data_IF_549025402312
#
_entry.id   IF_549025402312
#
_cell.length_a   1.000
_cell.length_b   1.000
_cell.length_c   1.000
_cell.angle_alpha   90.00
_cell.angle_beta   90.00
_cell.angle_gamma   90.00
#
_symmetry.space_group_name_H-M   'P 1'
#
loop_
_entity.id
_entity.type
_entity.pdbx_description
1 polymer ?
#
# COMPACT_ATOMS: atom_id res chain seq x y z
N UNK A 1 1.97 7.18 3.81
CA UNK A 1 2.16 7.18 5.21
C UNK A 1 2.63 6.29 5.97
N UNK A 2 2.48 5.42 6.66
CA UNK A 2 3.58 4.61 6.94
C UNK A 2 4.82 3.99 6.77
N UNK A 3 5.32 4.16 5.64
CA UNK A 3 6.57 4.03 5.24
C UNK A 3 7.51 4.78 6.02
N UNK A 4 6.49 6.52 5.03
CA UNK A 4 7.33 7.61 6.10
C UNK A 4 7.40 7.56 7.53
N UNK A 5 6.37 7.57 8.27
CA UNK A 5 6.85 7.37 9.78
C UNK A 5 7.47 6.35 10.36
N UNK A 6 7.34 5.30 9.80
CA UNK A 6 8.34 4.38 9.88
C UNK A 6 9.81 4.50 10.11
N UNK A 7 10.19 5.04 8.83
CA UNK A 7 12.01 5.55 8.58
C UNK A 7 11.86 6.66 9.69
N UNK A 8 10.70 7.48 10.03
CA UNK A 8 11.48 8.60 10.49
C UNK A 8 11.41 8.42 12.30
N UNK A 9 10.74 6.84 12.56
CA UNK A 9 10.68 6.38 13.98
C UNK A 9 12.16 6.18 13.99
N UNK A 10 12.90 5.50 12.95
CA UNK A 10 14.19 4.99 13.13
C UNK A 10 15.19 5.94 12.56
N UNK A 11 15.00 7.18 12.45
CA UNK A 11 15.90 8.24 12.24
C UNK A 11 16.32 8.18 10.91
N UNK A 12 16.11 7.46 9.75
CA UNK A 12 16.52 7.27 8.66
C UNK A 12 16.25 8.73 8.09
N UNK A 13 17.40 9.28 7.22
CA UNK A 13 17.42 10.75 7.00
C UNK A 13 16.88 10.82 5.58
N UNK A 14 17.04 9.90 4.61
CA UNK A 14 17.13 10.18 2.86
C UNK A 14 15.00 10.12 2.53
N UNK A 15 14.70 11.13 2.87
CA UNK A 15 13.60 11.74 2.27
C UNK A 15 13.74 13.21 2.13
N UNK A 16 13.13 13.35 0.68
CA UNK A 16 12.75 14.69 0.71
C UNK A 16 11.59 15.41 1.08
N UNK A 17 12.05 16.75 1.20
CA UNK A 17 10.80 17.55 1.80
C UNK A 17 9.38 17.36 1.57
N UNK A 18 9.19 16.94 0.22
CA UNK A 18 7.48 16.75 -0.19
C UNK A 18 7.17 15.54 0.56
N UNK A 19 7.66 14.33 0.50
CA UNK A 19 7.58 13.07 0.92
C UNK A 19 7.68 12.86 2.91
N UNK A 20 8.90 13.67 3.22
CA UNK A 20 8.59 13.98 4.49
C UNK A 20 7.02 14.33 5.09
N UNK A 21 6.29 15.37 4.20
CA UNK A 21 5.44 16.10 4.60
C UNK A 21 4.05 15.17 4.26
N UNK A 22 4.27 13.82 3.85
CA UNK A 22 3.26 13.65 2.86
C UNK A 22 2.62 14.21 1.81
N UNK A 23 3.11 15.39 1.54
CA UNK A 23 2.50 15.80 0.02
C UNK A 23 2.71 14.78 -1.07
N UNK A 24 3.60 14.08 -1.03
CA UNK A 24 4.01 12.76 -1.97
C UNK A 24 4.13 13.34 -3.78
N UNK A 25 4.02 14.48 -3.86
CA UNK A 25 4.41 15.06 -5.00
C UNK A 25 5.75 14.98 -5.46
N UNK A 26 6.23 14.40 -6.45
CA UNK A 26 7.51 13.21 -6.56
C UNK A 26 7.71 12.97 -7.96
N UNK A 27 8.94 13.98 -8.44
CA UNK A 27 10.07 14.10 -7.58
C UNK A 27 10.45 15.65 -8.26
N UNK A 28 10.01 17.04 -7.58
CA UNK A 28 10.42 18.25 -7.93
C UNK A 28 12.03 18.11 -8.10
N UNK A 29 12.58 17.32 -7.36
CA UNK A 29 14.08 17.02 -6.80
C UNK A 29 15.01 17.49 -8.30
N UNK A 30 14.42 17.27 -9.65
CA UNK A 30 15.49 17.21 -10.48
C UNK A 30 15.59 18.65 -10.96
N UNK A 31 14.40 19.73 -10.63
CA UNK A 31 14.41 21.13 -10.45
C UNK A 31 14.96 22.04 -9.27
N UNK A 32 14.44 21.11 -7.98
CA UNK A 32 15.11 21.92 -6.87
C UNK A 32 16.51 21.52 -6.66
N UNK A 33 16.90 20.78 -6.81
CA UNK A 33 18.61 20.43 -6.64
C UNK A 33 19.10 19.59 -7.72
N UNK A 34 18.76 20.00 -9.20
CA UNK A 34 19.66 19.85 -9.94
C UNK A 34 19.79 19.00 -10.96
N UNK A 35 19.27 17.68 -9.55
CA UNK A 35 19.20 16.09 -10.07
C UNK A 35 18.75 15.72 -11.88
N UNK A 36 19.74 14.98 -12.10
CA UNK A 36 19.05 13.81 -13.70
C UNK A 36 19.33 12.95 -13.67
N UNK A 37 20.04 11.70 -13.08
CA UNK A 37 20.18 10.70 -13.13
C UNK A 37 19.60 10.23 -12.06
N UNK A 38 18.66 8.59 -11.92
CA UNK A 38 18.07 7.98 -11.31
C UNK A 38 18.03 7.42 -9.90
N UNK A 39 19.35 7.37 -10.32
CA UNK A 39 20.50 6.75 -8.50
C UNK A 39 20.48 8.44 -7.95
N UNK A 40 20.46 9.30 -8.35
CA UNK A 40 20.64 10.65 -7.20
C UNK A 40 18.96 11.28 -6.55
N UNK A 41 18.13 10.59 -7.49
CA UNK A 41 16.36 10.74 -6.72
C UNK A 41 16.63 9.94 -5.98
N UNK A 42 16.92 8.48 -6.27
CA UNK A 42 16.31 7.89 -4.80
C UNK A 42 17.64 7.57 -3.84
N UNK A 43 18.98 7.96 -4.04
CA UNK A 43 19.36 8.65 -3.14
C UNK A 43 18.72 9.60 -2.10
N UNK A 44 18.63 10.66 -2.92
CA UNK A 44 17.77 11.53 -1.70
C UNK A 44 16.72 11.20 -1.32
N UNK A 45 16.05 10.58 -1.37
CA UNK A 45 14.29 9.97 -1.17
C UNK A 45 14.22 8.68 -1.08
N UNK A 46 14.03 7.92 0.06
CA UNK A 46 13.27 6.42 0.12
C UNK A 46 12.02 6.12 -0.34
N UNK A 47 11.32 6.95 0.01
CA UNK A 47 9.88 7.19 -0.87
C UNK A 47 9.77 7.03 -2.47
N UNK A 48 11.01 8.12 -2.94
CA UNK A 48 10.66 7.59 -4.61
C UNK A 48 11.83 6.43 -4.61
N UNK A 49 12.14 6.18 -3.90
CA UNK A 49 13.05 4.70 -4.52
C UNK A 49 11.97 3.37 -4.40
N UNK A 50 10.96 3.03 -3.28
CA UNK A 50 10.27 2.27 -3.37
C UNK A 50 9.25 2.82 -4.12
N UNK A 51 8.27 3.77 -4.01
CA UNK A 51 7.02 4.37 -4.37
C UNK A 51 7.21 4.84 -5.86
N UNK A 52 8.13 4.65 -6.17
CA UNK A 52 8.84 5.77 -7.52
C UNK A 52 8.35 6.97 -8.07
N UNK A 53 8.54 8.01 -9.22
CA UNK A 53 8.91 8.85 -9.58
C UNK A 53 8.62 9.20 -10.79
N UNK A 54 8.02 10.74 -11.03
CA UNK A 54 8.13 10.79 -12.45
C UNK A 54 8.70 12.95 -12.63
N UNK A 55 9.76 12.06 -13.01
CA UNK A 55 10.30 14.02 -13.51
C UNK A 55 9.96 14.55 -14.73
N UNK A 56 9.31 15.66 -15.30
CA UNK A 56 8.67 15.88 -16.07
C UNK A 56 9.90 17.03 -16.70
N UNK A 57 10.64 17.67 -16.10
CA UNK A 57 11.31 18.46 -16.31
C UNK A 57 12.80 18.13 -16.63
N UNK A 58 13.10 16.63 -16.56
CA UNK A 58 14.03 16.11 -16.37
C UNK A 58 13.76 14.67 -17.64
N UNK A 59 12.77 14.43 -17.68
CA UNK A 59 12.58 12.94 -18.26
C UNK A 59 12.85 11.91 -17.38
N UNK A 60 13.31 12.35 -16.68
CA UNK A 60 13.30 11.28 -15.52
C UNK A 60 12.46 10.36 -14.97
N UNK A 61 12.41 8.85 -15.13
CA UNK A 61 10.73 7.90 -14.82
C UNK A 61 11.78 6.77 -13.98
N UNK A 62 10.71 7.17 -12.61
CA UNK A 62 11.26 5.32 -12.17
C UNK A 62 9.75 4.69 -11.41
N UNK A 63 9.55 3.45 -12.01
CA UNK A 63 8.40 2.26 -12.04
C UNK A 63 7.90 2.18 -10.27
N UNK A 64 7.17 2.37 -9.31
CA UNK A 64 6.80 1.70 -8.46
C UNK A 64 7.33 0.55 -8.05
N UNK A 65 7.92 0.11 -7.19
CA UNK A 65 7.89 -1.11 -6.42
C UNK A 65 7.30 -2.28 -6.09
N UNK A 66 6.17 -0.98 -5.25
CA UNK A 66 4.99 -0.83 -4.84
C UNK A 66 3.81 -0.67 -5.57
N UNK A 67 2.92 -2.28 -5.80
CA UNK A 67 2.00 -1.90 -6.82
C UNK A 67 0.49 -2.66 -6.18
N UNK A 68 0.02 -1.57 -6.17
CA UNK A 68 -1.71 -1.99 -5.80
C UNK A 68 -2.47 -2.40 -6.73
N UNK A 69 -3.51 -3.07 -7.08
CA UNK A 69 -4.39 -3.24 -7.49
C UNK A 69 -5.70 -2.73 -7.05
N UNK A 70 -6.63 -2.07 -7.93
CA UNK A 70 -7.76 -1.51 -7.32
C UNK A 70 -8.31 -2.51 -6.21
N UNK A 71 -8.90 -2.06 -5.18
CA UNK A 71 -9.58 -2.98 -4.36
C UNK A 71 -11.06 -2.59 -4.85
N UNK A 72 -11.86 -4.12 -5.20
CA UNK A 72 -12.90 -4.19 -5.60
C UNK A 72 -14.02 -5.22 -5.19
N UNK A 73 -15.29 -4.92 -5.22
CA UNK A 73 -16.26 -6.21 -4.30
C UNK A 73 -16.00 -7.36 -4.60
N UNK A 74 -15.54 -8.56 -4.24
CA UNK A 74 -15.54 -9.76 -4.69
C UNK A 74 -16.77 -10.66 -5.51
N UNK A 75 -16.25 -10.97 -6.24
CA UNK A 75 -17.34 -11.48 -7.62
C UNK A 75 -18.76 -12.54 -7.17
N UNK A 76 -18.37 -12.82 -6.28
CA UNK A 76 -20.10 -13.67 -5.12
C UNK A 76 -20.59 -12.65 -4.36
N UNK A 77 -20.00 -11.50 -4.74
CA UNK A 77 -20.73 -10.84 -3.60
C UNK A 77 -21.21 -8.78 -4.45
N UNK A 78 -22.18 -8.83 -3.93
CA UNK A 78 -22.71 -7.12 -4.49
C UNK A 78 -22.13 -6.30 -3.11
N UNK A 79 -21.31 -5.03 -3.46
CA UNK A 79 -21.86 -4.04 -2.28
C UNK A 79 -22.87 -3.67 -2.14
N UNK A 80 -23.13 -3.47 -1.05
CA UNK A 80 -24.31 -2.58 -0.05
C UNK A 80 -23.80 -0.99 -0.45
N UNK A 81 -24.82 -0.47 -1.46
CA UNK A 81 -24.61 0.64 -1.39
C UNK A 81 -25.51 1.73 -0.10
N UNK A 82 -25.05 3.00 0.75
CA UNK A 82 -26.13 3.60 1.70
C UNK A 82 -25.77 4.87 1.12
N UNK A 83 -26.53 5.68 0.95
CA UNK A 83 -26.38 7.20 0.71
C UNK A 83 -26.29 7.90 2.48
N UNK A 84 -25.44 8.39 2.67
CA UNK A 84 -25.62 8.84 4.05
C UNK A 84 -25.22 10.50 3.56
N UNK A 85 -26.11 11.62 4.22
CA UNK A 85 -26.28 12.87 4.28
C UNK A 85 -25.26 13.41 5.07
N UNK A 86 -23.99 13.96 4.75
CA UNK A 86 -23.54 14.73 5.76
C UNK A 86 -23.46 16.23 5.65
N UNK A 87 -23.96 17.00 7.01
CA UNK A 87 -24.37 18.06 6.86
C UNK A 87 -22.50 19.07 7.19
N UNK A 88 -22.30 20.03 6.18
CA UNK A 88 -21.62 20.89 6.98
C UNK A 88 -21.56 22.22 7.29
N UNK A 89 -21.95 22.13 8.73
CA UNK A 89 -22.07 23.87 9.34
C UNK A 89 -20.98 25.03 9.34
N UNK A 90 -21.09 25.88 8.69
CA UNK A 90 -20.35 26.88 9.33
C UNK A 90 -20.37 27.02 10.69
N UNK A 91 -19.17 28.09 11.32
CA UNK A 91 -19.28 28.32 12.53
C UNK A 91 -18.93 29.94 13.02
N UNK A 92 -19.91 30.94 13.80
CA UNK A 92 -19.11 31.88 13.54
C UNK A 92 -17.65 32.06 14.06
N UNK A 93 -16.78 32.99 14.86
CA UNK A 93 -15.84 33.12 15.21
C UNK A 93 -15.69 32.44 17.32
N UNK A 94 -16.90 32.91 17.47
CA UNK A 94 -17.02 31.97 18.66
C UNK A 94 -17.74 30.91 18.73
N UNK A 95 -17.98 30.06 17.71
CA UNK A 95 -18.14 29.04 17.88
C UNK A 95 -20.15 28.79 17.90
N UNK A 96 -20.20 29.49 17.65
CA UNK A 96 -22.02 29.70 17.22
C UNK A 96 -22.27 29.16 16.05
N UNK A 97 -23.42 28.66 15.30
CA UNK A 97 -23.85 28.43 14.29
C UNK A 97 -24.68 29.26 14.00
N UNK A 98 -23.93 30.34 12.60
CA UNK A 98 -24.54 31.74 11.87
C UNK A 98 -26.00 31.68 12.02
N UNK A 99 -26.53 32.77 11.72
CA UNK A 99 -27.74 32.71 11.21
C UNK A 99 -27.71 32.96 9.44
N UNK A 100 -28.49 32.94 8.43
CA UNK A 100 -28.06 32.92 7.06
C UNK A 100 -27.69 34.55 7.22
N UNK A 101 -27.97 35.57 7.51
CA UNK A 101 -27.20 36.78 7.58
C UNK A 101 -26.36 37.12 8.10
N UNK A 102 -25.57 36.16 8.76
CA UNK A 102 -24.53 36.71 9.32
C UNK A 102 -23.52 35.42 8.51
N UNK A 103 -24.44 34.11 8.12
CA UNK A 103 -23.35 33.19 7.08
C UNK A 103 -22.96 34.24 6.07
N UNK A 104 -23.90 34.91 5.07
CA UNK A 104 -23.58 35.37 3.92
C UNK A 104 -22.81 36.22 4.39
N UNK A 105 -22.66 37.33 5.53
CA UNK A 105 -21.80 38.24 5.70
C UNK A 105 -20.30 37.82 5.87
N UNK A 106 -20.00 36.84 6.68
CA UNK A 106 -18.54 36.10 7.36
C UNK A 106 -18.08 35.02 6.03
N UNK A 107 -19.18 34.38 5.38
CA UNK A 107 -18.39 33.33 4.69
C UNK A 107 -18.86 33.66 2.83
N UNK A 108 -19.78 34.53 2.84
CA UNK A 108 -20.38 34.63 1.16
C UNK A 108 -21.45 33.75 0.68
N UNK A 109 -22.16 32.59 1.80
CA UNK A 109 -22.79 31.66 1.61
C UNK A 109 -24.28 31.80 2.02
N UNK A 110 -25.63 31.40 1.22
CA UNK A 110 -26.84 31.94 1.34
C UNK A 110 -26.95 30.93 2.90
N UNK A 111 -27.05 29.50 2.85
CA UNK A 111 -27.34 29.18 4.13
C UNK A 111 -25.76 28.49 5.14
N UNK A 112 -26.33 28.93 6.65
CA UNK A 112 -25.05 27.95 7.09
C UNK A 112 -24.94 26.83 7.15
N UNK A 113 -25.42 25.99 6.58
CA UNK A 113 -25.49 24.60 6.30
C UNK A 113 -25.35 24.22 4.84
N UNK A 114 -24.39 23.77 4.80
CA UNK A 114 -24.33 22.64 3.53
C UNK A 114 -24.54 21.30 3.61
N UNK A 115 -25.65 20.50 2.77
CA UNK A 115 -25.74 19.03 2.67
C UNK A 115 -25.20 19.03 1.37
N UNK A 116 -24.13 17.64 1.54
CA UNK A 116 -23.60 16.83 0.42
C UNK A 116 -24.15 15.44 1.07
N UNK A 117 -24.76 14.77 0.15
CA UNK A 117 -24.68 13.58 -0.08
C UNK A 117 -23.24 12.95 -0.30
N UNK A 118 -23.58 11.66 0.10
CA UNK A 118 -22.11 10.85 -0.57
C UNK A 118 -22.58 9.32 -0.21
N UNK A 119 -22.15 8.37 -0.59
CA UNK A 119 -22.72 6.94 -0.85
C UNK A 119 -21.19 5.98 -0.17
N UNK A 120 -21.50 5.30 0.62
CA UNK A 120 -20.84 4.34 1.88
C UNK A 120 -21.12 3.28 0.91
N UNK A 121 -20.02 2.55 0.64
CA UNK A 121 -20.14 1.07 0.60
C UNK A 121 -19.51 0.35 1.41
N UNK A 122 -20.35 -1.12 1.65
CA UNK A 122 -20.06 -2.36 2.56
C UNK A 122 -19.88 -3.11 1.85
N UNK A 123 -18.92 -4.12 2.23
CA UNK A 123 -19.18 -5.55 1.55
C UNK A 123 -17.49 -5.86 1.52
N UNK A 124 -17.45 -7.21 1.52
CA UNK A 124 -16.36 -8.27 1.06
C UNK A 124 -15.87 -7.60 -0.43
N UNK A 125 -14.05 -6.87 -0.02
CA UNK A 125 -13.24 -6.68 -1.24
C UNK A 125 -12.02 -7.91 -1.54
N UNK A 126 -11.89 -7.67 -2.65
CA UNK A 126 -10.25 -8.29 -2.95
C UNK A 126 -9.67 -7.12 -3.27
N UNK A 127 -8.34 -7.63 -2.96
CA UNK A 127 -7.46 -6.32 -3.21
C UNK A 127 -5.93 -7.27 -3.30
N UNK A 128 -5.10 -7.10 -4.25
CA UNK A 128 -3.64 -7.65 -4.68
C UNK A 128 -2.74 -6.61 -4.34
N UNK A 129 -1.64 -6.71 -3.60
CA UNK A 129 -0.24 -6.17 -3.79
C UNK A 129 0.80 -6.91 -4.21
N UNK A 130 1.37 -6.48 -4.86
CA UNK A 130 2.64 -7.14 -5.64
C UNK A 130 4.01 -6.10 -5.29
N UNK A 131 5.15 -6.43 -4.60
CA UNK A 131 6.43 -5.70 -4.26
C UNK A 131 7.64 -6.59 -4.86
N UNK A 132 7.83 -5.72 -5.57
CA UNK A 132 9.38 -6.00 -6.63
C UNK A 132 10.36 -5.54 -6.02
N UNK A 133 10.79 -5.96 -4.21
CA UNK A 133 11.17 -5.46 -3.27
C UNK A 133 13.17 -5.42 -3.50
N UNK A 134 13.08 -6.41 -4.70
CA UNK A 134 14.85 -6.74 -4.50
C UNK A 134 15.39 -5.58 -5.77
N UNK A 135 14.94 -4.54 -6.05
CA UNK A 135 15.03 -3.89 -7.20
C UNK A 135 14.71 -2.53 -6.28
N UNK A 136 14.83 -2.84 -4.78
CA UNK A 136 14.78 -1.11 -3.87
C UNK A 136 16.62 -0.60 -3.87
N UNK A 137 17.07 0.06 -3.92
CA UNK A 137 18.18 0.70 -3.45
C UNK A 137 19.34 0.06 -4.42
N UNK A 138 18.13 0.17 -5.75
CA UNK A 138 18.88 -0.34 -7.25
C UNK A 138 18.55 0.89 -7.86
N UNK A 139 19.49 1.26 -9.11
CA UNK A 139 18.78 2.35 -10.28
C UNK A 139 18.22 1.10 -11.14
N UNK A 140 16.71 1.51 -11.72
CA UNK A 140 16.38 0.99 -13.04
C UNK A 140 16.73 0.72 -14.07
N UNK A 141 16.96 1.90 -14.01
CA UNK A 141 17.75 2.58 -15.61
C UNK A 141 19.66 2.00 -15.84
N UNK A 142 19.88 1.93 -14.86
CA UNK A 142 21.41 1.41 -14.91
C UNK A 142 21.67 0.43 -13.56
N UNK A 143 20.97 -0.52 -13.52
CA UNK A 143 21.28 -1.37 -12.36
C UNK A 143 22.60 -2.03 -11.65
N UNK A 144 23.58 -1.70 -12.72
CA UNK A 144 25.38 -1.65 -12.29
C UNK A 144 25.24 -0.38 -11.05
N UNK A 145 24.56 0.97 -10.45
CA UNK A 145 24.31 1.89 -9.55
C UNK A 145 23.21 1.36 -8.60
N UNK A 146 24.26 1.19 -7.10
CA UNK A 146 23.23 0.84 -6.12
C UNK A 146 23.93 1.68 -5.11
N UNK A 147 22.78 2.23 -4.03
CA UNK A 147 23.15 2.66 -2.65
C UNK A 147 23.55 1.71 -2.15
N UNK A 148 23.83 1.85 -0.55
CA UNK A 148 24.58 0.98 0.37
C UNK A 148 23.49 -0.38 0.70
N UNK A 149 23.76 -1.36 1.54
CA UNK A 149 22.77 -2.71 1.85
C UNK A 149 22.65 -2.44 2.93
N UNK A 150 22.58 -1.35 3.81
CA UNK A 150 21.93 -0.65 4.79
C UNK A 150 20.71 -0.23 4.28
N UNK A 151 21.06 0.76 3.07
CA UNK A 151 19.52 1.28 2.66
C UNK A 151 19.03 0.75 2.27
N UNK A 152 19.49 -0.48 1.49
CA UNK A 152 18.18 -1.51 0.77
C UNK A 152 17.62 -2.31 2.07
N UNK A 153 18.45 -2.68 3.32
CA UNK A 153 17.81 -2.95 4.41
C UNK A 153 17.22 -2.54 4.95
N UNK A 154 16.93 -1.51 5.41
CA UNK A 154 16.03 -0.19 6.06
C UNK A 154 14.83 0.02 5.12
N UNK A 155 15.35 0.15 4.16
CA UNK A 155 14.02 0.81 3.09
C UNK A 155 12.82 -0.72 2.44
N UNK A 156 13.68 -1.80 2.53
CA UNK A 156 12.85 -3.05 2.31
C UNK A 156 11.56 -3.74 3.37
N UNK A 157 12.51 -3.10 4.69
CA UNK A 157 11.88 -3.64 5.76
C UNK A 157 10.91 -2.26 6.29
N UNK A 158 11.38 -1.69 5.50
CA UNK A 158 10.25 -0.50 6.07
C UNK A 158 8.64 -0.70 5.06
N UNK A 159 9.01 -0.98 3.87
CA UNK A 159 7.80 -0.93 2.64
C UNK A 159 7.36 -2.31 3.67
N UNK A 160 7.58 -3.22 3.90
CA UNK A 160 6.54 -4.72 4.61
C UNK A 160 6.10 -4.20 5.31
N UNK A 161 6.70 -3.57 6.65
CA UNK A 161 5.86 -3.00 7.82
C UNK A 161 5.16 -1.75 7.25
N UNK A 162 5.30 -1.03 6.11
CA UNK A 162 3.85 0.27 5.58
C UNK A 162 2.74 -0.80 5.17
N UNK A 163 2.28 -2.21 4.79
CA UNK A 163 1.76 -3.03 4.79
C UNK A 163 0.97 -3.16 6.55
N UNK A 164 1.51 -2.87 7.15
CA UNK A 164 0.66 -3.23 8.40
C UNK A 164 -0.28 -2.28 8.97
N UNK A 165 -0.05 -1.12 8.75
CA UNK A 165 -0.77 -0.24 8.73
C UNK A 165 -2.20 0.71 8.04
N UNK A 166 -1.71 0.03 6.69
CA UNK A 166 -2.48 0.05 5.35
C UNK A 166 -3.59 -1.40 5.69
N UNK A 167 -3.31 -2.31 6.58
CA UNK A 167 -4.06 -3.53 6.48
C UNK A 167 -5.09 -3.48 8.22
N UNK A 168 -4.68 -2.18 8.80
CA UNK A 168 -5.53 -2.45 10.01
C UNK A 168 -6.61 -1.27 9.77
N UNK A 169 -6.62 -0.63 8.54
CA UNK A 169 -7.54 0.09 8.11
C UNK A 169 -7.26 1.30 8.03
N UNK A 170 -6.09 1.64 8.04
CA UNK A 170 -5.42 2.92 7.10
C UNK A 170 -5.36 3.17 5.18
N UNK A 171 -6.47 3.06 4.97
CA UNK A 171 -6.73 2.68 3.82
C UNK A 171 -7.47 4.11 3.42
N UNK A 172 -7.40 4.32 1.74
CA UNK A 172 -8.13 5.26 1.15
C UNK A 172 -7.99 6.49 1.44
N UNK A 173 -8.32 7.51 0.65
CA UNK A 173 -8.25 9.11 0.27
C UNK A 173 -9.44 9.75 1.18
N UNK A 174 -10.16 9.32 2.45
CA UNK A 174 -11.60 9.89 2.96
C UNK A 174 -10.98 9.69 4.28
N UNK A 175 -9.88 9.41 5.07
CA UNK A 175 -9.72 8.89 6.18
C UNK A 175 -9.98 10.05 7.57
N UNK A 176 -9.86 11.33 7.12
CA UNK A 176 -9.86 12.81 7.66
C UNK A 176 -11.32 13.09 8.19
N UNK A 177 -12.52 11.85 7.23
CA UNK A 177 -13.98 12.17 8.45
C UNK A 177 -14.45 10.94 8.22
N UNK A 178 -13.92 9.77 8.02
CA UNK A 178 -14.32 8.47 8.00
C UNK A 178 -13.38 7.60 8.06
N UNK A 179 -12.97 7.03 9.16
CA UNK A 179 -12.17 5.75 9.62
C UNK A 179 -12.72 4.60 9.24
N UNK A 180 -12.06 4.25 7.68
CA UNK A 180 -13.19 3.02 7.16
C UNK A 180 -12.99 1.38 7.85
N UNK A 181 -13.96 1.16 8.65
CA UNK A 181 -14.13 0.17 8.93
C UNK A 181 -13.82 -1.09 8.00
N UNK A 182 -11.84 -1.19 8.33
CA UNK A 182 -11.89 -2.77 7.85
C UNK A 182 -11.05 -3.60 8.13
N UNK A 183 -11.62 -4.83 8.41
CA UNK A 183 -10.94 -5.86 8.80
C UNK A 183 -10.61 -6.82 7.59
N UNK A 184 -9.35 -7.61 7.52
CA UNK A 184 -8.67 -8.86 6.90
C UNK A 184 -9.22 -9.84 7.18
N UNK A 185 -9.95 -10.29 6.57
CA UNK A 185 -10.61 -11.95 6.88
C UNK A 185 -9.99 -12.68 5.92
N UNK A 186 -9.48 -12.83 4.75
CA UNK A 186 -8.21 -13.91 4.61
C UNK A 186 -7.38 -12.95 3.90
N UNK A 187 -6.06 -13.84 3.63
CA UNK A 187 -4.71 -13.32 3.12
C UNK A 187 -3.76 -14.36 2.56
N UNK A 188 -3.37 -13.73 1.72
CA UNK A 188 -1.92 -15.17 1.22
C UNK A 188 -0.89 -14.15 0.96
N UNK A 189 -0.13 -14.41 1.52
CA UNK A 189 1.63 -13.65 1.64
C UNK A 189 2.34 -14.71 1.20
N UNK A 190 2.74 -14.25 -0.40
CA UNK A 190 4.15 -15.14 -0.82
C UNK A 190 4.72 -14.27 -1.03
N UNK A 191 6.25 -14.64 -0.69
CA UNK A 191 7.64 -14.22 -0.49
C UNK A 191 8.61 -14.76 -1.35
N UNK A 192 9.41 -14.27 -2.37
CA UNK A 192 10.37 -15.16 -2.87
C UNK A 192 11.61 -14.49 -2.63
N UNK A 193 12.68 -15.04 -2.74
CA UNK A 193 14.14 -14.42 -3.54
C UNK A 193 14.53 -14.76 -4.92
N UNK A 194 13.23 -15.38 -5.66
CA UNK A 194 13.27 -15.72 -7.07
C UNK A 194 11.86 -14.95 -7.46
N UNK A 195 12.23 -14.59 -8.95
CA UNK A 195 10.60 -13.93 -9.77
C UNK A 195 9.94 -15.18 -9.44
N UNK A 196 8.60 -14.95 -9.07
CA UNK A 196 7.71 -16.22 -8.50
C UNK A 196 6.32 -14.85 -9.19
N UNK A 197 5.25 -15.38 -10.33
CA UNK A 197 4.25 -14.91 -10.74
C UNK A 197 3.19 -14.43 -9.30
N UNK A 198 2.67 -13.14 -9.54
CA UNK A 198 1.73 -12.54 -9.17
C UNK A 198 0.34 -13.57 -8.72
N UNK A 199 -0.06 -13.39 -7.44
CA UNK A 199 -0.84 -14.31 -7.03
C UNK A 199 -2.49 -14.03 -7.69
N UNK A 200 -3.51 -14.81 -7.66
CA UNK A 200 -4.53 -14.31 -8.26
C UNK A 200 -5.18 -13.13 -7.64
N UNK A 201 -5.90 -12.44 -8.06
CA UNK A 201 -6.41 -11.45 -7.04
C UNK A 201 -7.22 -11.61 -6.64
N UNK A 202 -7.83 -11.52 -5.12
CA UNK A 202 -9.00 -11.70 -4.35
C UNK A 202 -10.45 -11.28 -4.66
N UNK A 203 -10.31 -11.12 -5.58
CA UNK A 203 -11.75 -10.28 -6.61
C UNK A 203 -12.31 -11.73 -6.48
N UNK A 204 -11.16 -12.78 -7.31
CA UNK A 204 -12.39 -14.24 -8.08
C UNK A 204 -12.70 -15.22 -6.49
N UNK A 205 -13.50 -15.86 -6.92
CA UNK A 205 -14.15 -16.82 -6.26
C UNK A 205 -13.06 -18.13 -6.18
N UNK A 206 -12.03 -18.52 -6.36
CA UNK A 206 -11.20 -19.39 -6.43
C UNK A 206 -9.81 -18.73 -6.11
N UNK A 207 -9.93 -17.68 -6.03
CA UNK A 207 -8.51 -17.16 -6.30
C UNK A 207 -7.42 -17.63 -5.23
N UNK A 208 -7.87 -18.87 -3.83
CA UNK A 208 -6.82 -19.00 -3.12
C UNK A 208 -6.83 -20.39 -3.90
N UNK A 209 -7.68 -20.90 -4.18
CA UNK A 209 -7.04 -22.30 -5.42
C UNK A 209 -6.02 -22.38 -6.28
N UNK A 210 -6.46 -21.52 -7.05
CA UNK A 210 -5.64 -20.70 -8.41
C UNK A 210 -4.20 -20.64 -7.74
N UNK A 211 -4.33 -19.76 -6.69
CA UNK A 211 -3.09 -19.22 -6.34
C UNK A 211 -1.94 -20.39 -5.69
N UNK A 212 -2.86 -21.18 -4.96
CA UNK A 212 -1.87 -22.69 -4.48
C UNK A 212 -1.67 -23.40 -5.55
N UNK A 213 -2.09 -23.39 -6.48
CA UNK A 213 -1.57 -24.49 -7.67
C UNK A 213 -1.05 -24.08 -8.67
N UNK A 214 -0.64 -22.32 -8.43
CA UNK A 214 0.24 -21.50 -9.00
C UNK A 214 2.06 -21.65 -8.00
N UNK A 215 1.47 -21.45 -6.94
CA UNK A 215 2.65 -21.22 -6.26
C UNK A 215 2.99 -23.26 -5.95
N UNK A 216 2.41 -24.11 -6.17
CA UNK A 216 2.88 -25.68 -6.70
C UNK A 216 3.28 -25.96 -7.87
N UNK A 217 3.01 -25.06 -9.10
CA UNK A 217 3.48 -25.15 -10.22
C UNK A 217 4.89 -24.79 -10.41
N UNK A 218 4.93 -23.63 -9.46
CA UNK A 218 6.53 -22.83 -9.64
C UNK A 218 7.42 -23.86 -8.92
N UNK A 219 6.87 -24.32 -7.88
CA UNK A 219 7.63 -25.22 -6.98
C UNK A 219 8.00 -26.38 -7.95
N UNK A 220 7.49 -27.50 -8.14
CA UNK A 220 7.87 -28.54 -8.92
C UNK A 220 8.36 -28.74 -10.41
N UNK A 221 7.92 -27.11 -10.71
CA UNK A 221 8.30 -26.95 -12.38
C UNK A 221 9.97 -26.45 -12.20
N UNK A 222 10.56 -26.15 -10.64
CA UNK A 222 11.40 -25.65 -10.56
C UNK A 222 11.78 -24.52 -10.74
N UNK A 223 10.99 -23.45 -11.33
CA UNK A 223 10.93 -21.70 -11.57
C UNK A 223 11.25 -21.28 -10.29
N UNK A 224 11.07 -21.67 -8.71
CA UNK A 224 11.65 -21.45 -7.36
C UNK A 224 11.81 -22.33 -6.77
N UNK A 225 13.47 -22.51 -5.72
CA UNK A 225 13.59 -22.91 -5.08
C UNK A 225 12.55 -23.58 -3.30
N UNK A 226 12.36 -24.63 -3.18
CA UNK A 226 10.93 -24.48 -1.90
C UNK A 226 11.81 -23.92 -1.07
N UNK A 227 13.10 -23.55 -0.77
CA UNK A 227 14.28 -22.78 0.69
C UNK A 227 13.77 -21.18 0.22
N UNK A 228 13.47 -21.14 -1.09
CA UNK A 228 13.76 -19.30 -1.80
C UNK A 228 12.15 -19.06 -1.42
N UNK A 229 11.08 -19.66 -1.56
CA UNK A 229 9.98 -19.23 -0.85
C UNK A 229 9.13 -19.65 0.39
N UNK A 230 8.63 -18.74 0.73
CA UNK A 230 7.43 -18.72 1.88
C UNK A 230 6.40 -17.98 1.74
N UNK A 231 5.17 -18.84 2.17
CA UNK A 231 3.66 -18.86 2.24
C UNK A 231 3.35 -18.69 3.52
N UNK A 232 2.44 -17.62 3.56
CA UNK A 232 1.83 -17.32 4.90
C UNK A 232 0.67 -17.11 4.63
N UNK A 233 -0.53 -17.50 4.94
CA UNK A 233 -1.47 -17.67 4.81
C UNK A 233 -2.94 -17.68 5.91
N UNK A 234 -4.15 -16.62 6.41
CA UNK A 234 -5.31 -16.18 7.13
C UNK A 234 -6.20 -16.68 6.56
N UNK A 235 -7.06 -17.35 7.04
CA UNK A 235 -8.58 -17.78 7.07
C UNK A 235 -8.99 -18.76 6.16
N UNK A 236 -9.50 -19.67 6.71
CA UNK A 236 -10.10 -20.81 6.29
C UNK A 236 -10.09 -21.23 5.10
N UNK A 237 -10.52 -20.07 4.39
CA UNK A 237 -10.34 -20.46 2.56
C UNK A 237 -9.29 -20.95 2.22
N UNK A 238 -7.98 -19.88 2.07
CA UNK A 238 -7.11 -20.26 2.04
C UNK A 238 -6.36 -21.29 2.21
N UNK A 239 -6.47 -21.37 3.99
CA UNK A 239 -5.66 -22.77 4.53
C UNK A 239 -6.07 -24.17 4.05
N UNK A 240 -7.53 -24.24 3.67
CA UNK A 240 -8.18 -25.20 3.24
C UNK A 240 -7.54 -25.74 1.27
N UNK A 241 -7.47 -24.58 0.80
CA UNK A 241 -6.91 -24.54 -0.91
C UNK A 241 -5.48 -24.87 -0.55
N UNK A 242 -4.55 -24.47 -0.19
CA UNK A 242 -3.47 -24.63 0.20
C UNK A 242 -3.36 -26.15 0.76
N UNK A 243 -4.22 -26.74 1.76
CA UNK A 243 -3.60 -27.97 2.42
C UNK A 243 -4.37 -28.68 0.98
N UNK A 244 -5.32 -28.93 0.40
CA UNK A 244 -5.32 -29.21 -1.02
C UNK A 244 -4.91 -29.58 -1.81
N UNK A 245 -3.96 -28.49 -2.08
CA UNK A 245 -2.67 -28.92 -3.49
C UNK A 245 -1.57 -29.18 -2.18
N UNK A 246 -1.44 -29.41 -1.52
CA UNK A 246 -0.12 -30.20 -0.99
C UNK A 246 0.75 -29.21 -0.90
N UNK A 247 0.62 -28.20 -0.57
CA UNK A 247 1.87 -26.96 -0.79
C UNK A 247 2.32 -26.27 1.08
N UNK A 248 3.40 -26.29 0.91
CA UNK A 248 4.04 -25.84 2.21
C UNK A 248 4.05 -24.33 2.25
N UNK A 249 3.12 -24.16 3.52
CA UNK A 249 2.83 -22.50 4.20
C UNK A 249 2.60 -22.68 5.41
N UNK A 250 2.88 -21.64 5.87
CA UNK A 250 2.39 -21.07 7.48
C UNK A 250 1.18 -20.46 7.56
N UNK A 251 0.51 -21.15 8.37
CA UNK A 251 -0.80 -20.55 9.14
C UNK A 251 -0.81 -19.46 10.30
N UNK A 252 -1.26 -18.28 9.29
CA UNK A 252 -1.35 -17.25 10.56
C UNK A 252 -2.79 -16.75 11.22
N UNK A 253 -2.93 -15.82 12.30
CA UNK A 253 -4.47 -16.19 12.95
C UNK A 253 -4.56 -14.56 12.23
N UNK A 254 -3.61 -13.82 12.18
CA UNK A 254 -3.67 -12.56 11.88
C UNK A 254 -2.91 -12.03 10.50
N UNK A 255 -3.34 -10.87 9.91
CA UNK A 255 -2.52 -10.58 8.90
C UNK A 255 -1.00 -9.91 9.30
N UNK A 256 -1.18 -9.38 10.59
CA UNK A 256 -0.24 -9.09 11.52
C UNK A 256 0.82 -10.26 11.46
N UNK A 257 0.15 -11.11 12.03
CA UNK A 257 1.08 -12.36 12.00
C UNK A 257 2.12 -12.81 10.69
N UNK A 258 0.91 -12.94 9.78
CA UNK A 258 1.66 -12.75 8.35
C UNK A 258 2.47 -12.62 7.91
N UNK A 259 2.59 -11.30 8.33
CA UNK A 259 3.71 -9.82 7.37
C UNK A 259 4.74 -9.57 8.45
N UNK A 260 4.46 -9.96 9.97
CA UNK A 260 5.87 -10.61 10.50
C UNK A 260 6.60 -11.61 10.03
N UNK A 261 5.78 -12.89 9.93
CA UNK A 261 6.78 -13.85 9.14
C UNK A 261 7.06 -13.83 7.91
N UNK A 262 6.93 -12.79 6.78
CA UNK A 262 7.68 -12.55 6.12
C UNK A 262 8.87 -11.94 6.58
N UNK A 263 8.62 -10.53 7.41
CA UNK A 263 9.55 -10.02 7.30
C UNK A 263 10.78 -10.86 8.03
N UNK A 264 10.86 -11.98 9.06
CA UNK A 264 11.82 -12.73 9.25
C UNK A 264 12.67 -13.38 8.18
N UNK A 265 12.46 -13.10 6.65
CA UNK A 265 12.71 -14.06 5.40
C UNK A 265 13.50 -12.77 5.00
N UNK A 266 13.66 -11.58 5.28
CA UNK A 266 13.75 -10.14 4.84
C UNK A 266 15.42 -10.32 5.90
N UNK A 267 15.16 -10.53 7.38
CA UNK A 267 16.27 -10.57 8.52
C UNK A 267 17.07 -11.40 8.09
N UNK A 268 16.77 -12.74 7.47
CA UNK A 268 17.37 -13.47 7.94
C UNK A 268 18.44 -14.34 6.23
#
# INVERSE_FOLDING_TARGET
MATTEILKSWNYKALCENCGRHVMFRSVLGKLKGLSKEIDFIRECAIEDLHGFLDVEKQVRRESLVKFSFMIPVEERRAEYASVTHNRVVTTPEGAIPSREEARKLYGVEEAMGVMKREHASGLYGLLCSMDLAYTATSLSNPSEKLSEDDYKIRVKAAILGLMELLSGHFGAAQARALPIIKVTELICLASKTPVPNLVHGFYKDYAKESASMVKTAISRGLAKSGEIKVLVVGEGPVSAFKAEGVSFEEAKTFSEAIGGVLKMVEG
#
